data_IF_422954694993
#
_entry.id   IF_422954694993
#
_cell.length_a   1.000
_cell.length_b   1.000
_cell.length_c   1.000
_cell.angle_alpha   90.00
_cell.angle_beta   90.00
_cell.angle_gamma   90.00
#
_symmetry.space_group_name_H-M   'P 1'
#
loop_
_entity.id
_entity.type
_entity.pdbx_description
1 polymer ?
#
# COMPACT_ATOMS: atom_id res chain seq x y z
N UNK A 1 36.01 34.10 -41.91
CA UNK A 1 34.45 34.61 -40.83
C UNK A 1 33.49 34.15 -41.43
N UNK A 2 32.24 33.25 -41.58
CA UNK A 2 31.92 32.78 -40.71
C UNK A 2 31.53 31.37 -40.36
N UNK A 3 31.53 30.51 -39.28
CA UNK A 3 30.78 28.84 -39.58
C UNK A 3 29.63 29.62 -39.36
N UNK A 4 28.82 28.31 -40.28
CA UNK A 4 27.20 28.20 -39.43
C UNK A 4 27.32 26.88 -39.45
N UNK A 5 27.29 26.35 -38.70
CA UNK A 5 26.83 24.67 -38.08
C UNK A 5 25.10 25.06 -37.30
N UNK A 6 24.13 24.73 -38.19
CA UNK A 6 22.83 24.76 -37.80
C UNK A 6 22.25 23.25 -36.84
N UNK A 7 21.36 23.39 -35.89
CA UNK A 7 20.51 22.75 -35.13
C UNK A 7 21.31 21.45 -34.73
N UNK A 8 21.46 21.08 -33.73
CA UNK A 8 20.97 20.02 -32.52
C UNK A 8 19.82 19.98 -32.20
N UNK A 9 18.65 19.01 -32.74
CA UNK A 9 17.78 19.34 -32.16
C UNK A 9 17.65 18.53 -30.73
N UNK A 10 17.29 19.27 -29.67
CA UNK A 10 17.29 17.88 -27.91
C UNK A 10 15.90 18.14 -28.03
N UNK A 11 15.86 17.01 -28.44
CA UNK A 11 14.45 16.19 -27.36
C UNK A 11 14.34 16.77 -25.93
N UNK A 12 13.56 17.14 -25.59
CA UNK A 12 13.35 17.42 -24.34
C UNK A 12 12.34 16.28 -23.87
N UNK A 13 13.24 14.94 -23.35
CA UNK A 13 12.80 14.39 -23.04
C UNK A 13 12.01 14.45 -21.50
N UNK A 14 10.51 14.41 -21.77
CA UNK A 14 9.61 14.71 -20.25
C UNK A 14 9.49 13.94 -19.52
N UNK A 15 10.89 13.58 -18.71
CA UNK A 15 10.56 13.15 -17.83
C UNK A 15 9.76 12.28 -17.07
N UNK A 16 8.79 11.04 -17.80
CA UNK A 16 7.74 10.17 -17.67
C UNK A 16 7.73 10.06 -16.16
N UNK A 17 7.21 10.90 -14.91
CA UNK A 17 6.91 10.92 -13.74
C UNK A 17 6.42 9.49 -13.29
N UNK A 18 6.50 8.06 -12.80
CA UNK A 18 5.55 7.13 -12.52
C UNK A 18 4.58 7.63 -11.48
N UNK A 19 3.63 7.74 -12.67
CA UNK A 19 2.58 7.93 -11.27
C UNK A 19 2.14 6.96 -10.07
N UNK A 20 3.46 6.85 -9.35
CA UNK A 20 3.09 6.46 -7.74
C UNK A 20 1.44 7.33 -7.78
N UNK A 21 0.84 6.60 -7.23
CA UNK A 21 -0.95 6.54 -6.81
C UNK A 21 -0.23 6.68 -5.64
N UNK A 22 -0.74 7.96 -5.04
CA UNK A 22 -0.11 8.71 -4.02
C UNK A 22 -0.52 7.96 -2.62
N UNK A 23 -0.16 7.07 -1.84
CA UNK A 23 -0.69 6.26 -1.13
C UNK A 23 -0.95 7.08 0.44
N UNK A 24 -2.65 7.63 0.68
CA UNK A 24 -2.92 7.93 1.60
C UNK A 24 -3.34 6.69 2.16
N UNK A 25 -2.72 7.53 3.55
CA UNK A 25 -2.79 6.77 4.95
C UNK A 25 -4.17 6.28 5.53
N UNK A 26 -4.78 5.52 6.11
CA UNK A 26 -5.87 5.92 6.56
C UNK A 26 -6.27 5.98 7.51
N UNK A 27 -7.17 7.20 8.17
CA UNK A 27 -7.45 7.48 9.22
C UNK A 27 -7.73 6.11 10.96
N UNK A 28 -7.74 5.15 9.77
CA UNK A 28 -8.08 3.82 10.52
C UNK A 28 -7.70 2.74 10.24
N UNK A 29 -7.31 1.71 11.09
CA UNK A 29 -6.04 0.66 10.33
C UNK A 29 -6.76 -0.73 10.86
N UNK A 30 -7.71 -1.42 10.17
CA UNK A 30 -8.13 -2.31 10.97
C UNK A 30 -7.15 -4.01 11.35
N UNK A 31 -7.54 -4.54 12.33
CA UNK A 31 -6.08 -4.97 13.10
C UNK A 31 -6.91 -6.25 13.37
N UNK A 32 -6.35 -7.89 13.25
CA UNK A 32 -6.55 -8.91 13.36
C UNK A 32 -6.55 -9.20 14.86
N UNK A 33 -7.70 -9.14 16.30
CA UNK A 33 -7.58 -9.51 17.34
C UNK A 33 -7.28 -10.59 17.73
N UNK A 34 -7.33 -11.59 17.26
CA UNK A 34 -6.56 -12.69 17.03
C UNK A 34 -4.99 -13.02 16.78
N UNK A 35 -4.39 -12.55 15.70
CA UNK A 35 -3.00 -12.58 15.26
C UNK A 35 -2.20 -11.52 15.07
N UNK A 36 -2.75 -10.19 15.25
CA UNK A 36 -2.42 -9.01 15.22
C UNK A 36 -2.10 -8.07 13.93
N UNK A 37 -2.42 -9.13 12.57
CA UNK A 37 -2.46 -8.84 11.34
C UNK A 37 -3.15 -7.80 10.63
N UNK A 38 -2.73 -6.72 10.16
CA UNK A 38 -3.34 -5.67 9.67
C UNK A 38 -4.30 -5.75 8.11
N UNK A 39 -5.22 -5.22 8.02
CA UNK A 39 -5.62 -5.11 6.34
C UNK A 39 -4.73 -4.36 5.65
N UNK A 40 -4.36 -4.41 4.88
CA UNK A 40 -3.91 -3.35 3.74
C UNK A 40 -4.49 -3.46 2.22
N UNK A 41 -5.11 -2.38 2.54
CA UNK A 41 -5.87 -2.02 1.12
C UNK A 41 -5.23 -1.15 -0.34
N UNK A 42 -3.92 -1.56 -0.27
CA UNK A 42 -3.17 -0.97 -1.62
C UNK A 42 -3.28 -1.50 -2.91
N UNK A 43 -3.94 -3.04 -2.66
CA UNK A 43 -4.60 -3.29 -3.86
C UNK A 43 -5.11 -2.55 -4.88
N UNK A 44 -4.69 -2.68 -5.90
CA UNK A 44 -6.00 -2.02 -7.17
C UNK A 44 -7.00 -2.79 -6.56
N UNK A 45 -8.14 -2.57 -7.22
CA UNK A 45 -9.49 -3.06 -7.07
C UNK A 45 -10.13 -4.59 -7.24
N UNK A 46 -8.83 -5.36 -7.78
CA UNK A 46 -8.93 -6.57 -8.06
C UNK A 46 -8.77 -7.55 -6.54
N UNK A 47 -9.76 -7.33 -5.27
CA UNK A 47 -10.80 -8.14 -4.54
C UNK A 47 -9.49 -9.41 -4.54
N UNK A 48 -8.70 -8.89 -3.33
CA UNK A 48 -7.43 -9.78 -2.61
C UNK A 48 -7.45 -8.78 -1.26
N UNK A 49 -8.09 -8.90 -0.45
CA UNK A 49 -7.93 -8.06 1.06
C UNK A 49 -6.72 -8.93 1.47
N UNK A 50 -5.86 -8.06 1.78
CA UNK A 50 -4.44 -8.51 2.25
C UNK A 50 -4.23 -8.27 3.67
N UNK A 51 -3.53 -9.13 4.36
CA UNK A 51 -3.64 -9.00 5.55
C UNK A 51 -1.64 -9.41 6.09
N UNK A 52 -1.14 -8.69 6.55
CA UNK A 52 0.19 -8.19 6.74
C UNK A 52 0.51 -7.71 8.02
N UNK A 53 2.12 -8.35 8.33
CA UNK A 53 2.27 -8.27 9.59
C UNK A 53 2.38 -6.07 9.76
N UNK A 54 2.79 -5.72 10.91
CA UNK A 54 2.70 -4.65 11.24
C UNK A 54 4.31 -4.19 10.65
N UNK A 55 5.00 -4.64 10.56
CA UNK A 55 6.50 -4.53 10.37
C UNK A 55 6.87 -4.08 8.72
N UNK A 56 5.90 -5.29 8.42
CA UNK A 56 5.69 -5.34 6.47
C UNK A 56 4.53 -4.01 6.46
N UNK A 57 3.59 -3.98 6.94
CA UNK A 57 2.68 -2.51 6.54
C UNK A 57 3.71 -1.01 6.69
N UNK A 58 4.60 -0.95 7.63
CA UNK A 58 5.61 0.11 7.81
C UNK A 58 6.39 -0.22 6.94
N UNK A 59 7.15 -1.06 6.12
CA UNK A 59 7.90 -0.97 5.13
C UNK A 59 7.21 -0.83 3.94
N UNK A 60 5.87 -1.13 3.97
CA UNK A 60 5.31 -1.18 2.53
C UNK A 60 5.08 0.69 2.18
N UNK A 61 4.47 1.32 3.39
CA UNK A 61 3.67 2.17 3.34
C UNK A 61 4.21 3.36 3.61
N UNK A 62 5.64 3.18 4.38
CA UNK A 62 6.33 4.04 5.54
C UNK A 62 5.77 4.90 6.92
N UNK A 63 4.49 4.14 7.09
CA UNK A 63 3.42 4.13 8.27
C UNK A 63 3.59 3.22 9.62
N UNK A 64 4.06 3.75 10.82
CA UNK A 64 4.06 3.23 11.86
C UNK A 64 2.48 2.56 12.05
N UNK A 65 2.36 1.34 12.21
CA UNK A 65 0.91 1.23 12.46
C UNK A 65 0.51 1.67 13.84
N UNK A 66 1.55 1.70 15.09
CA UNK A 66 1.09 2.31 15.94
C UNK A 66 0.64 4.03 16.08
N UNK A 67 0.89 4.49 15.19
CA UNK A 67 0.80 6.06 15.01
C UNK A 67 -0.61 5.99 14.81
N UNK A 68 -1.21 4.93 13.95
CA UNK A 68 -2.99 4.96 13.31
C UNK A 68 -3.78 4.42 14.39
N UNK A 69 -4.91 4.86 14.41
CA UNK A 69 -6.13 4.24 15.20
C UNK A 69 -6.40 3.28 14.71
N UNK A 70 -6.23 2.22 15.65
CA UNK A 70 -6.46 0.65 15.29
C UNK A 70 -8.13 0.38 15.96
N UNK A 71 -8.75 -0.33 14.74
CA UNK A 71 -9.53 -0.77 15.02
C UNK A 71 -10.08 -2.46 14.73
N UNK A 72 -10.31 -3.38 15.56
CA UNK A 72 -10.17 -4.64 15.39
C UNK A 72 -10.96 -5.89 15.17
N UNK A 73 -10.80 -6.81 14.40
CA UNK A 73 -11.76 -7.47 14.09
C UNK A 73 -11.39 -8.74 13.60
N UNK A 74 -11.85 -9.88 12.81
CA UNK A 74 -10.86 -11.03 12.31
C UNK A 74 -10.34 -10.72 11.19
N UNK A 75 -9.56 -11.00 11.27
CA UNK A 75 -9.02 -11.59 9.47
C UNK A 75 -9.76 -13.14 9.02
N UNK A 76 -9.72 -13.51 7.75
CA UNK A 76 -10.67 -14.25 7.01
C UNK A 76 -10.36 -15.96 7.67
N UNK A 77 -8.75 -16.12 8.03
CA UNK A 77 -8.58 -17.07 8.49
C UNK A 77 -8.84 -17.45 10.41
N UNK A 78 -8.53 -16.45 10.91
CA UNK A 78 -9.25 -16.32 12.35
C UNK A 78 -10.44 -16.52 12.21
N UNK A 79 -11.51 -15.62 11.15
CA UNK A 79 -12.85 -16.25 11.42
C UNK A 79 -13.21 -17.43 11.10
N UNK A 80 -13.13 -18.03 10.21
CA UNK A 80 -13.18 -19.33 9.52
C UNK A 80 -13.03 -20.25 10.87
N UNK A 81 -11.87 -20.31 11.38
CA UNK A 81 -11.57 -21.18 12.69
C UNK A 81 -12.42 -21.03 13.89
N UNK A 82 -12.76 -19.78 14.26
CA UNK A 82 -13.68 -19.29 14.74
C UNK A 82 -14.95 -19.91 14.63
N UNK A 83 -15.23 -20.08 13.35
CA UNK A 83 -16.71 -20.73 12.82
C UNK A 83 -16.78 -21.86 13.17
N UNK A 84 -15.38 -22.68 12.81
CA UNK A 84 -15.39 -24.29 12.61
C UNK A 84 -16.20 -24.61 14.02
N UNK A 85 -14.84 -23.78 15.09
CA UNK A 85 -14.63 -24.03 16.73
C UNK A 85 -16.45 -23.90 17.14
N UNK A 86 -17.12 -23.67 16.51
CA UNK A 86 -18.87 -23.45 16.99
C UNK A 86 -19.94 -24.58 16.27
N UNK A 87 -19.47 -25.26 15.87
CA UNK A 87 -20.01 -26.42 14.58
C UNK A 87 -19.75 -27.55 15.94
#
# INVERSE_FOLDING_TARGET
MARETLSAQTIREAASTPSREAFIAPDILPVCCVCGLIRDHTGSFLDRESWVKPRTYQRTHGVNPDDVRLTHTYCPECFTQAMVAVS
#
